data_IF_289754509752
#
_entry.id   IF_289754509752
#
_cell.length_a   1.000
_cell.length_b   1.000
_cell.length_c   1.000
_cell.angle_alpha   90.00
_cell.angle_beta   90.00
_cell.angle_gamma   90.00
#
_symmetry.space_group_name_H-M   'P 1'
#
loop_
_entity.id
_entity.type
_entity.pdbx_description
1 polymer ?
#
# COMPACT_ATOMS: atom_id res chain seq x y z
N UNK A 1 5.34 -1.89 -6.70
CA UNK A 1 3.78 -1.99 -7.39
C UNK A 1 2.80 -1.85 -6.64
N UNK A 2 2.31 -0.71 -6.72
CA UNK A 2 1.01 -0.11 -5.94
C UNK A 2 -0.29 -0.02 -6.92
N UNK A 3 -1.17 -0.26 -5.99
CA UNK A 3 -2.95 -0.22 -6.99
C UNK A 3 -3.76 0.36 -6.90
N UNK A 4 -4.63 1.25 -7.38
CA UNK A 4 -5.29 2.93 -7.12
C UNK A 4 -6.19 2.19 -7.61
N UNK A 5 -7.59 2.70 -7.22
CA UNK A 5 -8.47 3.47 -8.50
C UNK A 5 -9.18 4.72 -8.42
N UNK A 6 -9.48 5.18 -9.65
CA UNK A 6 -9.90 6.47 -9.96
C UNK A 6 -10.83 7.28 -8.82
N UNK A 7 -11.65 6.64 -8.13
CA UNK A 7 -12.49 6.98 -6.85
C UNK A 7 -11.88 7.17 -5.82
N UNK A 8 -10.42 6.53 -5.32
CA UNK A 8 -10.21 6.79 -4.08
C UNK A 8 -8.62 7.05 -3.86
N UNK A 9 -7.69 7.25 -5.76
CA UNK A 9 -6.50 7.33 -5.53
C UNK A 9 -5.66 6.51 -4.19
N UNK A 10 -4.70 7.75 -3.76
CA UNK A 10 -3.82 7.60 -2.77
C UNK A 10 -4.53 7.27 -1.78
N UNK A 11 -5.64 7.49 -1.08
CA UNK A 11 -6.62 6.97 0.13
C UNK A 11 -6.65 5.72 0.22
N UNK A 12 -6.77 5.12 -0.61
CA UNK A 12 -6.81 3.48 -0.92
C UNK A 12 -5.96 3.05 -1.53
N UNK A 13 -4.58 3.56 -1.72
CA UNK A 13 -3.56 2.39 -2.24
C UNK A 13 -2.89 1.43 -1.60
N UNK A 14 -3.06 -0.14 -2.40
CA UNK A 14 -2.66 -0.87 -2.10
C UNK A 14 -1.44 -1.23 -2.85
N UNK A 15 -1.10 -2.23 -1.90
CA UNK A 15 0.16 -2.73 -1.79
C UNK A 15 0.46 -4.33 -1.27
N UNK A 16 1.65 -4.99 -1.90
CA UNK A 16 1.53 -6.47 -1.24
C UNK A 16 2.90 -6.45 0.13
N UNK A 17 2.36 -6.06 0.98
CA UNK A 17 3.24 -6.03 2.40
C UNK A 17 3.82 -7.08 2.54
N UNK A 18 4.94 -7.20 3.28
CA UNK A 18 5.90 -8.34 3.92
C UNK A 18 4.87 -9.03 5.37
N UNK A 19 5.22 -10.14 5.70
CA UNK A 19 5.07 -10.57 6.82
C UNK A 19 6.10 -11.81 7.44
N UNK A 20 6.45 -11.32 8.76
CA UNK A 20 7.53 -12.18 9.44
C UNK A 20 7.02 -13.36 9.40
N UNK A 21 7.94 -14.04 10.33
CA UNK A 21 7.95 -15.61 10.91
C UNK A 21 7.01 -15.94 12.36
N UNK A 22 6.99 -14.60 12.56
CA UNK A 22 6.18 -14.33 14.13
C UNK A 22 5.27 -13.54 14.06
N UNK A 23 4.20 -13.36 12.55
CA UNK A 23 3.35 -12.95 12.08
C UNK A 23 3.34 -11.16 11.99
N UNK A 24 4.05 -10.47 12.11
CA UNK A 24 4.60 -9.51 11.98
C UNK A 24 4.91 -8.85 11.48
N UNK A 25 4.43 -6.90 10.56
CA UNK A 25 5.00 -6.22 9.66
C UNK A 25 6.37 -5.97 10.21
N UNK A 26 7.63 -6.26 9.06
CA UNK A 26 8.31 -5.68 9.30
C UNK A 26 8.79 -3.98 9.18
N UNK A 27 9.64 -3.76 9.91
CA UNK A 27 10.16 -2.23 9.81
C UNK A 27 10.45 -2.43 8.06
N UNK A 28 9.83 -0.94 7.48
CA UNK A 28 10.47 -0.81 6.55
C UNK A 28 12.26 -0.24 5.89
N UNK A 29 12.21 -1.50 5.11
CA UNK A 29 13.99 -1.57 4.39
C UNK A 29 14.27 -0.52 3.86
N UNK A 30 15.50 0.70 4.22
CA UNK A 30 15.56 1.67 3.16
C UNK A 30 16.64 0.67 2.05
N UNK A 31 16.13 1.26 0.86
CA UNK A 31 16.85 0.68 -0.52
C UNK A 31 17.83 1.98 -1.15
N UNK A 32 18.87 1.79 -0.95
CA UNK A 32 20.27 2.95 -1.82
C UNK A 32 19.87 2.93 -3.18
N UNK A 33 19.61 4.00 -4.27
CA UNK A 33 19.23 3.68 -5.12
C UNK A 33 20.72 4.43 -6.02
N UNK A 34 21.11 5.07 -5.21
CA UNK A 34 22.41 6.01 -5.27
C UNK A 34 22.42 6.91 -6.66
N UNK A 35 23.28 8.11 -6.03
CA UNK A 35 23.68 9.14 -6.58
C UNK A 35 23.08 10.23 -6.39
N UNK A 36 21.76 10.06 -5.40
CA UNK A 36 20.86 11.15 -4.59
C UNK A 36 20.97 11.36 -3.30
N UNK A 37 20.14 12.54 -2.46
CA UNK A 37 19.59 12.29 -1.03
C UNK A 37 18.60 11.62 -0.86
N UNK A 38 17.90 10.56 -2.06
CA UNK A 38 16.76 10.62 -1.87
C UNK A 38 16.73 8.64 -2.05
N UNK A 39 16.47 8.14 0.07
CA UNK A 39 16.46 6.78 -0.10
C UNK A 39 15.24 6.43 -0.03
N UNK A 40 14.88 5.40 -0.96
CA UNK A 40 13.40 5.02 -1.04
C UNK A 40 13.54 3.85 0.27
N UNK A 41 11.91 4.29 1.01
CA UNK A 41 11.48 3.16 2.18
C UNK A 41 10.76 2.03 1.01
N UNK A 42 10.80 1.50 1.46
CA UNK A 42 9.32 0.37 1.24
C UNK A 42 9.12 -0.91 2.36
N UNK A 43 7.85 -1.43 2.52
CA UNK A 43 7.42 -2.59 3.43
C UNK A 43 7.04 -3.52 2.60
N UNK A 44 7.25 -3.31 1.16
CA UNK A 44 6.82 -4.53 0.14
C UNK A 44 7.46 -6.08 0.06
N UNK A 45 6.75 -7.11 -0.04
CA UNK A 45 7.64 -8.08 0.41
C UNK A 45 8.50 -8.55 -0.64
N UNK A 46 8.87 -8.07 -1.14
CA UNK A 46 9.75 -8.75 -2.45
C UNK A 46 11.28 -8.14 -1.77
N UNK A 47 11.39 -6.94 -0.73
CA UNK A 47 12.22 -6.35 -0.47
C UNK A 47 12.56 -7.57 0.60
N UNK A 48 11.87 -8.17 1.01
CA UNK A 48 12.18 -9.22 2.36
C UNK A 48 12.76 -10.67 1.94
N UNK A 49 13.28 -10.60 1.04
CA UNK A 49 13.92 -11.51 0.61
C UNK A 49 15.48 -12.65 1.35
N UNK A 50 15.61 -11.74 2.55
CA UNK A 50 16.68 -12.20 3.10
C UNK A 50 18.29 -12.21 2.66
N UNK A 51 18.06 -11.74 1.38
CA UNK A 51 19.29 -11.88 1.07
C UNK A 51 20.37 -9.98 1.54
N UNK A 52 21.34 -9.62 1.75
CA UNK A 52 22.11 -9.05 1.83
C UNK A 52 21.89 -8.42 3.31
N UNK A 53 21.57 -9.44 4.26
CA UNK A 53 20.99 -9.32 5.90
C UNK A 53 19.89 -8.94 6.02
N UNK A 54 19.33 -8.61 5.15
CA UNK A 54 17.57 -8.13 5.31
C UNK A 54 16.47 -9.46 5.86
N UNK A 55 15.36 -9.17 6.82
CA UNK A 55 14.78 -10.08 7.13
C UNK A 55 14.21 -10.69 5.98
N UNK A 56 13.44 -12.50 6.07
CA UNK A 56 12.61 -12.75 5.16
C UNK A 56 11.68 -12.85 5.34
N UNK A 57 10.40 -12.40 4.45
CA UNK A 57 9.15 -12.48 4.72
C UNK A 57 8.68 -13.97 4.43
N UNK A 58 8.07 -14.60 5.63
CA UNK A 58 7.06 -15.99 5.73
C UNK A 58 5.99 -15.73 5.08
N UNK A 59 5.42 -14.80 4.86
CA UNK A 59 3.97 -14.39 4.09
C UNK A 59 4.22 -13.06 3.56
N UNK A 60 3.21 -12.79 2.58
CA UNK A 60 2.78 -11.58 2.01
C UNK A 60 1.06 -11.69 1.81
N UNK A 61 1.19 -10.17 2.15
CA UNK A 61 -0.59 -10.06 1.98
C UNK A 61 -0.74 -8.37 1.31
N UNK A 62 -2.41 -8.67 1.11
CA UNK A 62 -2.94 -7.38 0.42
C UNK A 62 -2.59 -5.90 2.11
N UNK A 63 -2.24 -4.67 1.40
CA UNK A 63 -1.95 -3.80 2.34
C UNK A 63 -2.54 -2.52 2.02
N UNK A 64 -3.59 -2.06 2.88
CA UNK A 64 -3.80 -0.67 2.10
C UNK A 64 -3.39 0.53 2.81
N UNK A 65 -3.70 1.68 2.48
CA UNK A 65 -2.88 3.00 2.80
C UNK A 65 -3.79 3.63 4.09
N UNK A 66 -5.21 3.22 4.31
CA UNK A 66 -6.08 3.62 4.71
C UNK A 66 -5.84 2.41 6.44
N UNK A 67 -4.47 1.71 6.19
CA UNK A 67 -4.31 0.27 7.42
C UNK A 67 -4.90 -0.75 7.41
N UNK A 68 -5.61 -0.72 6.79
CA UNK A 68 -6.23 -1.84 6.26
C UNK A 68 -5.55 -3.28 5.91
N UNK A 69 -5.34 -4.16 6.30
CA UNK A 69 -4.60 -5.00 6.29
C UNK A 69 -5.23 -7.01 5.87
N UNK A 70 -5.10 -7.31 4.19
CA UNK A 70 -5.72 -8.58 4.44
C UNK A 70 -4.96 -10.11 4.95
N UNK A 71 -5.55 -11.36 4.51
CA UNK A 71 -5.28 -12.37 4.80
C UNK A 71 -3.37 -12.23 4.37
N UNK A 72 -2.77 -13.24 5.23
CA UNK A 72 -1.47 -13.55 4.87
C UNK A 72 -1.75 -14.55 4.17
N UNK A 73 -0.70 -14.65 3.05
CA UNK A 73 -0.64 -16.05 2.03
C UNK A 73 0.81 -16.08 2.06
N UNK A 74 1.32 -17.36 2.53
CA UNK A 74 2.69 -17.97 3.04
C UNK A 74 3.28 -18.03 1.16
N UNK A 75 4.89 -17.18 1.54
CA UNK A 75 5.54 -17.38 0.57
C UNK A 75 6.65 -19.11 1.18
N UNK A 76 6.15 -19.54 -0.01
CA UNK A 76 7.37 -20.35 -0.59
C UNK A 76 8.74 -19.97 -0.96
N UNK A 77 9.71 -20.19 -0.58
CA UNK A 77 10.78 -19.66 -1.14
C UNK A 77 11.82 -20.69 -1.80
N UNK A 78 11.52 -22.24 -1.35
CA UNK A 78 12.19 -23.35 -2.06
C UNK A 78 11.44 -23.23 -3.65
N UNK A 79 9.88 -23.19 -3.61
CA UNK A 79 9.76 -22.70 -5.31
C UNK A 79 9.81 -21.63 -6.13
N UNK A 80 10.44 -20.58 -5.46
CA UNK A 80 11.04 -19.01 -5.87
C UNK A 80 12.50 -19.17 -6.31
N UNK A 81 12.69 -19.91 -5.68
CA UNK A 81 14.48 -19.94 -6.13
C UNK A 81 15.40 -18.51 -5.93
N UNK A 82 16.31 -18.99 -6.80
CA UNK A 82 17.17 -17.20 -6.87
C UNK A 82 17.11 -15.92 -7.42
N UNK A 83 16.16 -16.58 -8.17
CA UNK A 83 15.77 -15.57 -9.49
C UNK A 83 14.45 -15.31 -9.64
N UNK A 84 13.38 -15.78 -9.35
CA UNK A 84 11.96 -16.10 -9.11
C UNK A 84 10.77 -14.76 -8.45
N UNK A 85 11.51 -13.62 -8.08
CA UNK A 85 10.65 -12.22 -6.95
C UNK A 85 9.64 -11.62 -8.41
N UNK A 86 9.90 -11.46 -9.17
CA UNK A 86 9.04 -10.99 -10.33
C UNK A 86 8.37 -12.09 -11.00
N UNK A 87 8.00 -13.20 -10.85
CA UNK A 87 7.26 -13.93 -11.20
C UNK A 87 6.17 -15.06 -10.08
N UNK A 88 6.27 -14.59 -8.97
CA UNK A 88 5.44 -14.69 -7.87
C UNK A 88 3.84 -14.15 -7.79
N UNK A 89 3.05 -14.87 -8.15
CA UNK A 89 1.61 -14.59 -8.31
C UNK A 89 1.49 -13.93 -7.08
N UNK A 90 1.59 -12.88 -6.75
CA UNK A 90 0.40 -12.08 -5.66
C UNK A 90 -1.03 -11.66 -6.02
N UNK A 91 -1.57 -12.50 -7.12
CA UNK A 91 -2.87 -11.76 -7.33
C UNK A 91 -3.78 -12.58 -6.21
N UNK A 92 -3.41 -13.52 -5.02
CA UNK A 92 -4.44 -13.65 -4.15
C UNK A 92 -4.40 -12.62 -3.41
N UNK A 93 -3.34 -11.42 -2.85
CA UNK A 93 -3.42 -10.13 -2.12
C UNK A 93 -3.64 -9.00 -2.70
N UNK A 94 -3.67 -8.94 -4.09
CA UNK A 94 -4.46 -8.18 -4.97
C UNK A 94 -6.06 -8.40 -5.20
N UNK A 95 -6.20 -9.28 -5.06
CA UNK A 95 -7.96 -9.79 -5.42
C UNK A 95 -8.78 -9.67 -3.78
N UNK A 96 -7.80 -9.52 -2.40
CA UNK A 96 -8.37 -9.62 -1.32
C UNK A 96 -8.05 -7.55 -1.12
N UNK A 97 -7.52 -7.02 -1.80
CA UNK A 97 -7.89 -5.55 -1.72
C UNK A 97 -8.70 -4.91 -2.47
N UNK A 98 -8.73 -5.59 -3.60
CA UNK A 98 -9.94 -5.69 -4.89
C UNK A 98 -11.31 -5.71 -3.80
N UNK A 99 -11.82 -6.47 -2.99
CA UNK A 99 -12.81 -6.93 -2.18
C UNK A 99 -13.28 -5.74 -1.24
N UNK A 100 -11.52 -5.65 -0.22
CA UNK A 100 -11.46 -4.43 0.27
C UNK A 100 -12.37 -2.55 -0.36
N UNK A 101 -11.85 -2.84 -1.55
CA UNK A 101 -12.13 -1.46 -1.94
C UNK A 101 -14.01 -1.68 -2.05
N UNK A 102 -14.09 -2.80 -2.60
CA UNK A 102 -15.98 -2.97 -2.99
C UNK A 102 -16.21 -2.72 -1.98
N UNK A 103 -15.51 -3.01 -0.67
CA UNK A 103 -16.33 -3.03 1.36
C UNK A 103 -16.40 -1.50 1.11
N UNK A 104 -15.46 -0.57 0.72
CA UNK A 104 -15.33 1.25 1.25
C UNK A 104 -16.54 1.15 0.09
N UNK A 105 -16.48 1.30 -0.92
CA UNK A 105 -17.56 1.84 -2.11
C UNK A 105 -18.94 1.55 -1.35
N UNK A 106 -18.97 0.58 -1.30
CA UNK A 106 -20.22 0.35 -0.73
C UNK A 106 -21.12 0.77 1.04
N UNK A 107 -19.79 1.54 1.20
CA UNK A 107 -19.97 1.82 2.88
C UNK A 107 -19.32 3.39 2.03
N UNK A 108 -19.57 3.90 1.33
CA UNK A 108 -19.19 5.30 0.88
C UNK A 108 -20.62 6.39 0.93
N UNK A 109 -21.05 7.38 1.27
CA UNK A 109 -21.99 7.80 1.40
C UNK A 109 -22.00 9.55 0.50
N UNK A 110 -22.46 10.02 -0.78
CA UNK A 110 -22.28 10.80 -0.94
C UNK A 110 -22.53 11.98 -0.50
N UNK A 111 -21.22 12.66 -0.35
CA UNK A 111 -21.33 14.31 0.66
C UNK A 111 -22.60 15.12 0.44
N UNK A 112 -23.57 15.60 1.35
CA UNK A 112 -24.55 16.15 1.12
C UNK A 112 -24.09 17.43 -0.30
N UNK A 113 -24.90 17.58 -1.11
CA UNK A 113 -24.55 19.32 -1.68
C UNK A 113 -24.30 20.57 -1.01
N UNK A 114 -24.97 20.44 0.43
CA UNK A 114 -24.90 21.50 0.89
C UNK A 114 -23.71 22.11 1.81
N UNK A 115 -23.14 20.51 2.06
CA UNK A 115 -21.90 20.22 2.98
C UNK A 115 -20.62 20.32 1.70
N UNK A 116 -20.69 20.04 0.91
CA UNK A 116 -19.77 20.44 -0.41
C UNK A 116 -19.50 21.87 -0.83
N UNK A 117 -21.11 22.01 -1.05
CA UNK A 117 -20.91 24.07 -1.40
C UNK A 117 -20.49 24.42 -0.06
N UNK A 118 -20.84 24.44 1.12
CA UNK A 118 -19.55 24.92 2.27
C UNK A 118 -18.73 24.52 2.66
N UNK A 119 -18.16 23.75 2.20
CA UNK A 119 -16.97 23.68 1.95
C UNK A 119 -15.77 24.40 0.87
N UNK A 120 -16.71 24.51 -0.66
CA UNK A 120 -15.66 24.92 -1.43
C UNK A 120 -15.74 26.80 -1.09
N UNK A 121 -17.11 27.04 -0.31
CA UNK A 121 -16.89 28.63 -0.07
C UNK A 121 -16.15 28.61 1.07
N UNK A 122 -15.94 27.86 2.24
CA UNK A 122 -14.54 27.87 2.99
C UNK A 122 -13.22 28.07 2.43
N UNK A 123 -13.03 26.95 1.46
CA UNK A 123 -11.60 27.19 0.36
C UNK A 123 -11.38 27.86 -0.40
N UNK A 124 -12.20 28.60 -0.95
CA UNK A 124 -11.92 30.04 -1.43
C UNK A 124 -11.88 30.95 -0.94
N UNK A 125 -12.35 31.06 0.28
CA UNK A 125 -12.24 32.59 1.52
C UNK A 125 -10.63 32.31 2.12
N UNK A 126 -10.45 30.86 2.35
CA UNK A 126 -9.01 30.85 2.83
C UNK A 126 -8.03 30.92 2.00
N UNK A 127 -8.02 30.38 0.50
CA UNK A 127 -7.22 30.75 -0.78
C UNK A 127 -6.76 32.82 -1.02
N UNK A 128 -7.93 33.23 -0.79
CA UNK A 128 -7.95 34.72 -1.02
C UNK A 128 -7.36 35.67 0.38
N UNK A 129 -7.19 35.00 1.96
CA UNK A 129 -5.99 35.52 2.53
C UNK A 129 -4.82 35.15 2.54
N UNK A 130 -4.73 33.84 1.41
CA UNK A 130 -3.13 33.48 1.14
C UNK A 130 -2.57 34.30 0.29
N UNK A 131 -3.87 35.06 -0.40
CA UNK A 131 -2.91 36.03 -1.76
C UNK A 131 -3.09 37.47 -1.55
N UNK A 132 -3.15 37.44 -0.14
CA UNK A 132 -3.37 38.96 0.55
C UNK A 132 -1.58 39.18 1.05
#
# INVERSE_FOLDING_TARGET
>A
MVWQTEEFEASHEGYVGAVLADGSEPKPVIIDIGSGTNMYQTSEWWAYSGKWGRPRAAAYRGACSCDWRGPDHRVDWDDIGDGGLEDLDVGAAHDDWSAHIDAVDRRAVPVPEEIAEALARLEARLSRLVDQ
#
